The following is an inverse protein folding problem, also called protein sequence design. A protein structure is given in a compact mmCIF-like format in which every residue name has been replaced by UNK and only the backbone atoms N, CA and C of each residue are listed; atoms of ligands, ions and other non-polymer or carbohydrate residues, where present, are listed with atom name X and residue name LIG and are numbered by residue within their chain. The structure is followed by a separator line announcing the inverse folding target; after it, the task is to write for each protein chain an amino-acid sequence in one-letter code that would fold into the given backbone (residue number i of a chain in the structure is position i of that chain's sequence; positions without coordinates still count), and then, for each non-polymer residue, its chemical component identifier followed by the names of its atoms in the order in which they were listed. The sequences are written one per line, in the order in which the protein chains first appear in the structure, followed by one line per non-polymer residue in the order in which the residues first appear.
data_IF_506476490167
#
_entry.id   IF_506476490167
#
_cell.length_a   1.000
_cell.length_b   1.000
_cell.length_c   1.000
_cell.angle_alpha   90.00
_cell.angle_beta   90.00
_cell.angle_gamma   90.00
#
_symmetry.space_group_name_H-M   'P 1'
#
loop_
_entity.id
_entity.type
_entity.pdbx_description
1 polymer ?
#
# COMPACT_ATOMS: atom_id res chain seq x y z
N UNK A 1 6.28 27.86 -5.51
CA UNK A 1 6.42 26.42 -5.60
C UNK A 1 5.50 25.38 -4.88
N UNK A 2 5.09 24.59 -5.59
CA UNK A 2 3.64 23.52 -4.49
C UNK A 2 4.35 22.64 -4.71
N UNK A 3 4.28 21.46 -3.36
CA UNK A 3 4.59 20.29 -3.18
C UNK A 3 4.03 19.92 -2.62
N UNK A 4 3.63 18.63 -3.93
CA UNK A 4 2.52 18.01 -4.11
C UNK A 4 2.71 16.78 -3.54
N UNK A 5 2.38 16.61 -2.81
CA UNK A 5 2.69 15.68 -1.83
C UNK A 5 1.87 14.08 -2.12
N UNK A 6 2.65 12.90 -1.95
CA UNK A 6 2.09 11.52 -2.64
C UNK A 6 2.20 10.63 -1.76
N UNK A 7 1.74 9.17 -1.82
CA UNK A 7 2.08 8.03 -0.93
C UNK A 7 2.03 6.85 -2.10
N UNK A 8 3.18 6.64 -2.19
CA UNK A 8 2.66 5.21 -3.39
C UNK A 8 2.97 3.89 -2.36
N UNK A 9 2.11 3.04 -3.12
CA UNK A 9 1.76 2.05 -2.53
C UNK A 9 2.19 0.29 -3.67
N UNK A 10 1.39 -0.65 -3.72
CA UNK A 10 2.19 -1.69 -4.72
C UNK A 10 1.01 -1.35 -5.87
N UNK A 11 0.17 -1.16 -6.09
CA UNK A 11 -1.13 -1.31 -7.23
C UNK A 11 -1.42 0.58 -7.19
N UNK A 12 -1.49 1.54 -6.40
CA UNK A 12 -1.98 2.79 -6.25
C UNK A 12 -0.94 3.47 -5.80
N UNK A 13 -0.96 4.97 -6.04
CA UNK A 13 -0.41 6.26 -5.84
C UNK A 13 -1.60 6.86 -5.52
N UNK A 14 -1.71 7.62 -3.98
CA UNK A 14 -2.51 8.47 -3.29
C UNK A 14 -1.53 10.04 -3.62
N UNK A 15 -2.81 10.45 -4.17
CA UNK A 15 -2.47 12.49 -4.09
C UNK A 15 -3.43 12.94 -3.51
N UNK A 16 -3.05 13.29 -1.84
CA UNK A 16 -3.28 13.84 -1.20
C UNK A 16 -4.02 15.75 -2.23
N UNK A 17 -5.27 15.99 -1.57
CA UNK A 17 -5.26 17.63 -1.77
C UNK A 17 -5.53 17.77 -3.62
N UNK A 18 -5.51 16.52 -4.41
CA UNK A 18 -5.38 16.44 -6.03
C UNK A 18 -6.68 15.88 -6.28
N UNK A 19 -7.61 16.24 -7.25
CA UNK A 19 -8.46 15.65 -8.37
C UNK A 19 -8.05 14.94 -8.86
N UNK A 20 -6.37 14.67 -9.22
CA UNK A 20 -6.08 14.05 -10.51
C UNK A 20 -5.58 12.58 -10.41
N UNK A 21 -6.99 11.61 -11.36
CA UNK A 21 -6.86 10.49 -11.51
C UNK A 21 -5.75 10.16 -12.59
N UNK A 22 -5.21 8.77 -12.60
CA UNK A 22 -4.23 8.58 -14.17
C UNK A 22 -4.10 6.72 -13.85
N UNK A 23 -3.46 6.90 -14.86
CA UNK A 23 -2.71 5.08 -14.94
C UNK A 23 -1.52 5.25 -15.95
N UNK A 24 -1.21 4.42 -15.33
CA UNK A 24 0.43 4.14 -15.89
C UNK A 24 0.47 3.96 -17.47
N UNK A 25 1.40 4.49 -18.23
CA UNK A 25 0.84 4.39 -20.18
C UNK A 25 1.77 2.86 -20.40
N UNK A 26 2.09 2.13 -19.25
CA UNK A 26 2.58 0.81 -19.80
C UNK A 26 1.14 -0.27 -19.73
N UNK A 27 -0.02 0.08 -19.28
CA UNK A 27 -0.79 -0.77 -19.09
C UNK A 27 -1.81 -0.09 -20.40
N UNK A 28 -1.83 -0.83 -21.61
CA UNK A 28 -2.09 -0.62 -23.12
C UNK A 28 -3.40 -0.75 -23.11
N UNK A 29 -4.23 -1.99 -22.32
CA UNK A 29 -5.30 -2.70 -22.89
C UNK A 29 -6.23 -1.61 -22.28
N UNK A 30 -7.05 -1.02 -23.58
CA UNK A 30 -8.05 -0.08 -23.31
C UNK A 30 -8.88 -0.67 -22.23
N UNK A 31 -9.53 -1.41 -22.36
CA UNK A 31 -10.55 -2.58 -21.46
C UNK A 31 -9.66 -2.43 -20.06
N UNK A 32 -9.07 -2.74 -19.94
CA UNK A 32 -8.29 -2.98 -18.61
C UNK A 32 -8.19 -1.76 -17.97
N UNK A 33 -8.01 -0.46 -18.54
CA UNK A 33 -7.47 0.69 -18.50
C UNK A 33 -8.78 1.38 -17.51
N UNK A 34 -9.99 1.09 -18.51
CA UNK A 34 -10.99 1.54 -18.17
C UNK A 34 -11.58 0.58 -16.94
N UNK A 35 -11.44 -0.83 -16.65
CA UNK A 35 -11.78 -1.54 -15.62
C UNK A 35 -11.56 -1.03 -13.97
N UNK A 36 -9.77 -0.71 -14.37
CA UNK A 36 -9.11 -0.28 -13.17
C UNK A 36 -9.67 1.23 -12.63
N UNK A 37 -10.02 1.85 -13.80
CA UNK A 37 -10.29 3.19 -13.28
C UNK A 37 -11.35 3.30 -12.73
N UNK A 38 -12.54 2.28 -13.14
CA UNK A 38 -13.76 2.51 -12.61
C UNK A 38 -14.01 1.92 -11.06
N UNK A 39 -13.32 0.73 -10.95
CA UNK A 39 -13.26 0.00 -9.58
C UNK A 39 -11.88 0.79 -8.90
N UNK A 40 -11.37 1.52 -9.00
CA UNK A 40 -10.64 2.18 -8.23
C UNK A 40 -11.35 3.87 -7.89
N UNK A 41 -11.93 4.33 -8.83
CA UNK A 41 -13.14 5.61 -8.39
C UNK A 41 -13.91 4.95 -7.79
N UNK A 42 -14.79 3.70 -8.04
CA UNK A 42 -15.79 3.22 -6.71
C UNK A 42 -15.37 3.38 -5.45
N UNK A 43 -14.16 2.58 -5.14
CA UNK A 43 -13.30 2.33 -4.03
C UNK A 43 -13.26 3.40 -3.49
N UNK A 44 -12.71 4.72 -3.76
CA UNK A 44 -12.68 5.93 -3.35
C UNK A 44 -13.94 6.45 -2.21
N UNK A 45 -14.81 6.30 -3.60
CA UNK A 45 -16.17 6.80 -2.65
C UNK A 45 -16.75 5.94 -2.05
N UNK A 46 -16.96 4.83 -2.06
CA UNK A 46 -17.32 3.94 -0.77
C UNK A 46 -16.29 4.63 0.47
N UNK A 47 -15.68 4.59 0.05
CA UNK A 47 -14.31 4.82 1.58
C UNK A 47 -14.20 6.69 1.79
N UNK A 48 -14.99 6.97 1.28
CA UNK A 48 -15.47 8.63 1.16
C UNK A 48 -13.62 9.30 1.30
N UNK A 49 -12.66 8.78 0.52
CA UNK A 49 -11.91 9.45 0.28
C UNK A 49 -11.94 10.78 -0.64
N UNK A 50 -11.13 11.99 -0.18
CA UNK A 50 -11.20 12.61 -1.42
C UNK A 50 -9.66 12.99 -1.67
N UNK A 51 -9.06 12.37 -2.69
CA UNK A 51 -7.61 12.42 -3.39
C UNK A 51 -7.30 12.12 -4.45
N UNK A 52 -6.67 12.25 -5.45
CA UNK A 52 -6.53 11.80 -6.30
C UNK A 52 -5.52 10.37 -6.51
N UNK A 53 -5.80 9.74 -7.82
CA UNK A 53 -5.29 8.43 -7.39
C UNK A 53 -4.21 8.51 -8.98
N UNK A 54 -3.10 7.60 -8.78
CA UNK A 54 -2.45 6.90 -10.01
C UNK A 54 -2.03 5.50 -10.12
N UNK A 55 -2.77 4.97 -11.19
CA UNK A 55 -2.55 3.10 -11.18
C UNK A 55 -1.49 2.82 -12.12
N UNK A 56 -0.59 2.10 -11.19
CA UNK A 56 0.63 1.15 -11.52
C UNK A 56 0.30 0.24 -12.19
N UNK A 57 1.40 0.03 -13.24
CA UNK A 57 1.53 -0.95 -14.00
C UNK A 57 1.14 -2.21 -13.55
N UNK A 58 1.62 -2.41 -12.08
CA UNK A 58 1.62 -3.76 -11.54
C UNK A 58 0.02 -4.13 -10.96
N UNK A 59 -0.70 -3.43 -11.36
CA UNK A 59 -2.31 -3.37 -11.08
C UNK A 59 -2.93 -3.87 -12.64
N UNK A 60 -2.54 -4.11 -13.55
CA UNK A 60 -2.51 -5.18 -14.74
C UNK A 60 -3.38 -6.33 -13.58
N UNK A 61 -4.46 -6.39 -13.93
CA UNK A 61 -5.21 -7.86 -13.59
C UNK A 61 -5.53 -8.08 -12.32
N UNK A 62 -5.08 -6.90 -11.77
CA UNK A 62 -5.33 -6.91 -10.09
C UNK A 62 -7.05 -7.33 -9.59
N UNK A 63 -7.70 -7.72 -8.78
CA UNK A 63 -8.45 -7.89 -8.26
C UNK A 63 -9.39 -6.73 -7.60
N UNK A 64 -10.34 -6.60 -7.56
CA UNK A 64 -10.93 -5.79 -6.59
C UNK A 64 -10.37 -5.32 -4.93
N UNK A 65 -10.52 -6.65 -4.48
CA UNK A 65 -10.25 -6.73 -3.17
C UNK A 65 -8.62 -6.56 -3.01
N UNK A 66 -7.82 -6.66 -3.97
CA UNK A 66 -6.22 -6.38 -4.17
C UNK A 66 -6.30 -4.71 -3.92
N UNK A 67 -7.19 -3.83 -4.69
CA UNK A 67 -7.24 -2.71 -5.03
C UNK A 67 -7.46 -1.79 -3.92
N UNK A 68 -8.68 -2.95 -3.16
CA UNK A 68 -9.49 -2.19 -1.89
C UNK A 68 -8.40 -2.16 -0.65
N UNK A 69 -7.39 -3.46 -0.31
CA UNK A 69 -6.25 -3.72 0.62
C UNK A 69 -5.71 -2.36 0.50
N UNK A 70 -5.11 -2.30 -1.30
CA UNK A 70 -3.68 -1.58 -0.99
C UNK A 70 -4.38 0.16 -0.82
N UNK A 71 -5.71 0.63 -1.27
CA UNK A 71 -6.21 2.03 -0.92
C UNK A 71 -6.63 1.75 0.57
N UNK A 72 -6.54 1.25 1.31
CA UNK A 72 -7.04 1.39 2.88
C UNK A 72 -5.67 1.39 3.61
N UNK A 73 -4.38 0.58 3.18
CA UNK A 73 -3.25 0.71 3.33
C UNK A 73 -2.89 2.04 3.00
N UNK A 74 -3.04 2.60 1.83
CA UNK A 74 -2.48 4.07 1.73
C UNK A 74 -3.02 5.10 2.67
N UNK A 75 -4.33 5.00 2.87
CA UNK A 75 -5.39 5.89 3.39
C UNK A 75 -4.46 5.85 5.09
N UNK A 76 -4.46 4.27 5.39
CA UNK A 76 -4.00 4.94 6.90
C UNK A 76 -2.47 5.18 6.99
N UNK A 77 -1.87 4.95 6.14
CA UNK A 77 -0.75 5.53 6.13
C UNK A 77 -0.20 7.15 5.88
N UNK A 78 -1.34 7.40 4.99
CA UNK A 78 -1.74 9.11 4.93
C UNK A 78 -2.08 9.70 6.46
N UNK A 79 -3.05 9.52 7.37
CA UNK A 79 -3.78 9.46 8.81
C UNK A 79 -2.71 9.41 9.26
N UNK A 80 -1.67 8.39 9.47
CA UNK A 80 -0.38 8.36 10.30
C UNK A 80 0.88 9.26 10.11
N UNK A 81 1.15 9.54 8.64
CA UNK A 81 2.34 10.37 8.50
C UNK A 81 1.58 12.06 8.53
N UNK A 82 -0.04 12.36 8.54
CA UNK A 82 -0.73 13.43 9.06
C UNK A 82 -0.39 13.70 10.00
N UNK A 83 -0.43 12.73 11.19
CA UNK A 83 -0.89 13.08 12.57
C UNK A 83 0.68 12.84 12.70
N UNK A 84 1.82 12.60 12.52
CA UNK A 84 3.48 13.42 12.74
C UNK A 84 3.22 14.41 13.04
N UNK A 85 4.75 14.80 13.87
CA UNK A 85 4.68 16.43 13.98
C UNK A 85 5.66 17.08 12.67
N UNK A 86 5.27 17.91 11.77
CA UNK A 86 5.63 18.03 10.65
C UNK A 86 7.25 18.24 10.76
N UNK A 87 7.93 17.39 10.39
CA UNK A 87 9.52 18.24 10.26
C UNK A 87 9.46 18.64 8.90
N UNK A 88 10.14 19.90 8.84
CA UNK A 88 9.98 20.85 7.77
C UNK A 88 11.11 20.41 6.47
N UNK A 89 10.80 18.99 6.25
CA UNK A 89 11.08 18.51 5.36
C UNK A 89 10.40 19.01 3.54
N UNK A 90 10.96 20.33 3.31
CA UNK A 90 9.99 21.06 2.05
C UNK A 90 11.33 20.54 1.26
N UNK A 91 10.25 19.82 0.02
CA UNK A 91 10.69 19.34 -1.25
C UNK A 91 11.67 18.13 -1.33
N UNK A 92 10.61 16.79 -1.95
CA UNK A 92 11.19 15.71 -1.75
C UNK A 92 10.78 14.60 -0.25
N UNK A 93 9.44 14.14 -0.42
CA UNK A 93 9.27 13.38 0.53
C UNK A 93 8.98 12.00 -0.47
N UNK A 94 10.23 11.51 -1.45
CA UNK A 94 10.09 10.13 -1.57
C UNK A 94 10.39 9.27 -0.43
N UNK A 95 9.99 9.64 1.04
CA UNK A 95 10.60 8.99 1.96
C UNK A 95 9.53 7.53 1.44
N UNK A 96 10.56 6.44 0.46
CA UNK A 96 10.44 5.06 0.50
C UNK A 96 10.03 4.83 2.16
N UNK A 97 8.70 4.71 2.35
CA UNK A 97 8.39 3.50 3.27
C UNK A 97 9.47 2.63 3.87
N UNK A 98 9.58 3.08 5.27
CA UNK A 98 10.84 3.00 5.85
C UNK A 98 10.97 1.12 5.47
N UNK A 99 12.25 0.13 5.55
CA UNK A 99 12.41 -1.04 4.91
C UNK A 99 11.51 -1.70 4.92
N UNK A 100 11.32 -2.08 6.64
CA UNK A 100 9.73 -2.93 7.43
C UNK A 100 8.81 -2.48 6.64
N UNK A 101 8.37 -1.42 6.34
CA UNK A 101 7.04 -1.12 5.50
C UNK A 101 7.13 -1.56 4.28
N UNK A 102 7.91 -1.34 3.37
CA UNK A 102 8.40 -2.46 1.84
C UNK A 102 8.21 -3.47 2.09
N UNK A 103 8.93 -4.32 2.84
CA UNK A 103 8.72 -5.13 2.82
C UNK A 103 7.61 -5.96 3.27
N UNK A 104 7.10 -5.14 4.71
CA UNK A 104 5.59 -6.17 5.13
C UNK A 104 4.29 -5.54 3.90
N UNK A 105 4.28 -4.47 2.60
CA UNK A 105 3.67 -4.26 1.79
C UNK A 105 3.93 -5.35 0.44
N UNK A 106 4.98 -5.89 0.70
CA UNK A 106 5.58 -6.96 -0.08
C UNK A 106 4.84 -8.36 0.32
N UNK A 107 4.93 -8.67 1.22
CA UNK A 107 4.86 -10.13 2.22
C UNK A 107 3.15 -10.05 2.04
N UNK A 108 2.72 -8.55 2.76
CA UNK A 108 0.89 -8.94 2.96
C UNK A 108 0.04 -8.97 1.96
N UNK A 109 0.16 -9.29 1.14
CA UNK A 109 -0.61 -10.17 -0.39
C UNK A 109 -1.97 -10.58 -0.04
N UNK A 110 -2.57 -11.36 -0.92
CA UNK A 110 -3.95 -12.34 -1.14
C UNK A 110 -3.31 -13.55 -1.57
N UNK A 111 -2.18 -13.61 -1.99
CA UNK A 111 -1.21 -14.70 -2.34
C UNK A 111 -0.34 -15.45 -1.16
N UNK A 112 -0.22 -14.35 -0.38
CA UNK A 112 0.38 -15.10 0.80
C UNK A 112 -0.34 -16.01 2.20
N UNK A 113 0.09 -17.20 2.19
CA UNK A 113 -1.02 -17.68 2.68
C UNK A 113 -0.14 -18.19 4.28
N UNK A 114 1.54 -17.96 4.42
CA UNK A 114 1.84 -18.05 5.89
C UNK A 114 3.49 -16.58 5.67
N UNK A 115 3.75 -15.89 6.05
CA UNK A 115 5.01 -15.47 7.07
C UNK A 115 5.86 -16.52 7.66
N UNK A 116 7.32 -16.56 7.47
CA UNK A 116 7.73 -17.57 8.81
C UNK A 116 8.64 -16.11 8.89
N UNK A 117 9.66 -16.47 10.41
CA UNK A 117 10.44 -14.83 10.30
C UNK A 117 11.40 -16.00 11.47
N UNK A 118 12.70 -16.07 11.57
CA UNK A 118 13.41 -16.74 12.33
C UNK A 118 13.90 -15.42 13.61
N UNK A 119 13.74 -14.40 13.35
CA UNK A 119 13.62 -13.72 14.79
C UNK A 119 12.04 -13.52 15.43
N UNK A 120 12.50 -13.81 16.48
CA UNK A 120 11.09 -13.01 17.61
C UNK A 120 10.77 -11.35 17.49
N UNK A 121 11.81 -10.78 17.66
CA UNK A 121 11.08 -9.38 17.80
C UNK A 121 10.55 -9.25 16.44
N UNK A 122 11.10 -9.61 15.09
CA UNK A 122 10.73 -9.19 14.11
C UNK A 122 9.27 -9.49 13.84
N UNK A 123 8.82 -10.92 14.25
CA UNK A 123 7.68 -11.55 14.63
C UNK A 123 6.58 -10.62 15.44
N UNK A 124 6.87 -10.38 16.15
CA UNK A 124 6.31 -8.55 17.05
C UNK A 124 5.98 -8.02 16.70
N UNK A 125 6.73 -7.33 15.75
CA UNK A 125 6.65 -5.76 14.87
C UNK A 125 6.19 -6.44 13.59
N UNK A 126 6.15 -7.04 13.28
CA UNK A 126 5.38 -7.33 11.96
C UNK A 126 4.28 -7.96 12.49
N UNK A 127 3.63 -8.68 13.40
CA UNK A 127 2.02 -8.54 13.67
C UNK A 127 1.26 -7.26 14.04
N UNK A 128 2.22 -6.27 14.45
CA UNK A 128 1.49 -4.95 15.12
C UNK A 128 1.63 -4.13 13.85
N UNK A 129 2.22 -4.52 13.21
CA UNK A 129 2.20 -4.25 11.53
C UNK A 129 1.06 -3.74 10.62
N UNK A 130 1.16 -5.71 10.66
CA UNK A 130 -0.24 -6.59 10.14
C UNK A 130 -1.99 -5.80 10.76
N UNK A 131 -1.65 -5.74 12.12
CA UNK A 131 -2.94 -5.26 12.68
C UNK A 131 -3.08 -4.12 12.38
N UNK A 132 -2.47 -2.91 12.54
CA UNK A 132 -2.72 -1.98 12.06
C UNK A 132 -3.16 -1.40 10.38
N UNK A 133 -2.51 -1.61 9.72
CA UNK A 133 -2.40 -1.41 8.50
C UNK A 133 -3.25 -2.58 7.47
N UNK A 134 -3.25 -4.24 7.90
CA UNK A 134 -3.77 -5.02 7.48
C UNK A 134 -4.83 -5.55 7.99
N UNK A 135 -5.79 -5.04 9.27
CA UNK A 135 -6.51 -5.88 10.14
C UNK A 135 -7.51 -6.98 9.35
N UNK A 136 -7.68 -6.98 8.68
CA UNK A 136 -8.42 -8.00 7.55
C UNK A 136 -8.20 -9.35 7.59
N UNK A 137 -6.33 -9.05 7.42
CA UNK A 137 -5.83 -10.09 7.20
C UNK A 137 -5.55 -11.48 8.10
N UNK A 138 -5.58 -12.71 7.28
CA UNK A 138 -5.62 -13.90 8.01
C UNK A 138 -4.26 -14.26 8.09
N UNK A 139 -3.54 -14.19 7.67
CA UNK A 139 -2.01 -14.37 7.53
C UNK A 139 -1.38 -14.43 8.38
N UNK A 140 -1.32 -16.06 8.92
CA UNK A 140 -0.13 -16.07 10.26
C UNK A 140 1.41 -15.96 10.27
N UNK A 141 1.33 -14.97 10.92
CA UNK A 141 2.75 -14.85 11.17
C UNK A 141 3.50 -16.05 12.40
N UNK A 142 4.81 -16.90 11.73
CA UNK A 142 5.01 -17.88 12.84
C UNK A 142 6.57 -17.51 13.32
N UNK A 143 6.91 -17.44 14.17
CA UNK A 143 8.51 -17.37 14.09
C UNK A 143 8.75 -18.92 13.73
N UNK A 144 9.76 -19.70 13.47
CA UNK A 144 10.69 -21.19 12.51
C UNK A 144 12.23 -20.48 12.87
N UNK A 145 12.55 -21.25 14.23
CA UNK A 145 13.66 -21.65 14.23
C UNK A 145 14.17 -22.96 13.83
N UNK A 146 14.30 -22.67 12.34
CA UNK A 146 14.23 -24.05 11.10
C UNK A 146 16.34 -24.40 11.56
N UNK A 147 16.41 -25.41 11.64
CA UNK A 147 18.64 -25.39 11.84
C UNK A 147 18.58 -25.18 10.88
N UNK A 148 20.00 -24.42 10.55
CA UNK A 148 20.42 -24.18 9.32
C UNK A 148 21.15 -24.77 8.62
N UNK A 149 20.20 -25.50 7.46
CA UNK A 149 20.65 -26.61 6.52
C UNK A 149 21.74 -25.27 5.15
N UNK A 150 22.79 -25.40 5.35
CA UNK A 150 23.96 -25.68 4.18
C UNK A 150 24.18 -26.69 4.16
#
# INVERSE_FOLDING_TARGET
MTTQLSIASRYLVLLPGSSRTGISQRITQTTERKRLTQEVTKLFAQLDVTAGFIVRTVADSASVESLKTDLLFLVRSWESDSAAPQSNNVGLLHEDLPLTLRTARDLFTEKTTRIRVDNQATVETLRDFARFFFPQTSCPIEYHSGPSQF
#
